data_IF_911141040035
#
_entry.id   IF_911141040035
#
_cell.length_a   1.000
_cell.length_b   1.000
_cell.length_c   1.000
_cell.angle_alpha   90.00
_cell.angle_beta   90.00
_cell.angle_gamma   90.00
#
_symmetry.space_group_name_H-M   'P 1'
#
loop_
_entity.id
_entity.type
_entity.pdbx_description
1 polymer ?
#
# COMPACT_ATOMS: atom_id res chain seq x y z
N UNK A 1 -22.73 -7.97 1.23
CA UNK A 1 -21.80 -8.19 2.01
C UNK A 1 -21.05 -6.50 1.71
N UNK A 2 -20.87 -6.48 3.37
CA UNK A 2 -19.81 -4.76 3.31
C UNK A 2 -17.98 -5.05 2.89
N UNK A 3 -17.42 -4.44 2.06
CA UNK A 3 -15.64 -4.41 2.11
C UNK A 3 -15.48 -3.16 2.82
N UNK A 4 -14.61 -3.39 3.63
CA UNK A 4 -13.59 -2.30 4.51
C UNK A 4 -12.32 -3.43 4.26
N UNK A 5 -11.37 -2.05 4.62
CA UNK A 5 -9.97 -1.87 4.67
C UNK A 5 -9.90 -1.31 6.21
N UNK A 6 -8.07 -1.35 6.80
CA UNK A 6 -7.41 -0.39 7.29
C UNK A 6 -6.41 0.03 7.14
N UNK A 7 -5.89 0.94 7.70
CA UNK A 7 -4.95 2.42 7.48
C UNK A 7 -3.46 1.51 8.37
N UNK A 8 -3.16 0.91 7.92
CA UNK A 8 -1.94 0.57 8.85
C UNK A 8 -0.52 1.21 8.41
N UNK A 9 -0.23 2.80 8.08
CA UNK A 9 0.97 3.59 7.64
C UNK A 9 0.66 4.35 6.87
N UNK A 10 0.91 5.23 6.98
CA UNK A 10 0.93 6.58 6.22
C UNK A 10 2.91 6.91 6.01
N UNK A 11 3.07 7.57 4.97
CA UNK A 11 4.35 7.34 4.04
C UNK A 11 5.10 8.35 3.25
N UNK A 12 4.01 9.28 3.81
CA UNK A 12 4.58 10.95 3.56
C UNK A 12 3.68 10.81 1.76
N UNK A 13 3.68 12.21 1.42
CA UNK A 13 2.80 12.17 0.52
C UNK A 13 1.47 11.49 -0.05
N UNK A 14 0.97 11.46 1.34
CA UNK A 14 -0.42 10.50 0.78
C UNK A 14 -0.38 9.33 0.66
N UNK A 15 0.94 8.66 0.35
CA UNK A 15 0.83 7.58 0.35
C UNK A 15 0.65 5.98 1.52
N UNK A 16 -0.57 5.72 1.32
CA UNK A 16 -0.80 4.66 2.91
C UNK A 16 -1.38 3.29 2.48
N UNK A 17 -1.07 2.33 2.94
CA UNK A 17 -1.11 1.35 2.96
C UNK A 17 -2.66 0.70 3.62
N UNK A 18 -3.29 0.22 3.15
CA UNK A 18 -4.62 -0.98 3.26
C UNK A 18 -4.64 -2.24 3.09
N UNK A 19 -4.17 -2.96 4.37
CA UNK A 19 -4.90 -4.24 4.21
C UNK A 19 -6.47 -4.32 4.43
N UNK A 20 -7.10 -5.33 3.26
CA UNK A 20 -8.39 -5.52 2.89
C UNK A 20 -9.10 -6.69 4.15
N UNK A 21 -9.85 -6.08 5.11
CA UNK A 21 -10.21 -7.05 5.90
C UNK A 21 -11.82 -7.55 5.55
N UNK A 22 -12.58 -7.25 4.61
CA UNK A 22 -13.95 -7.57 4.14
C UNK A 22 -14.14 -7.03 3.17
N UNK A 23 -14.75 -8.39 1.92
CA UNK A 23 -15.23 -8.19 0.55
C UNK A 23 -14.69 -8.74 -0.44
N UNK A 24 -14.17 -8.77 -1.30
CA UNK A 24 -13.70 -9.81 -2.40
C UNK A 24 -11.83 -9.71 -2.43
N UNK A 25 -11.64 -9.03 -1.93
CA UNK A 25 -9.97 -8.25 -1.84
C UNK A 25 -9.48 -8.79 -0.40
N UNK A 26 -10.47 -9.55 0.42
CA UNK A 26 -9.78 -9.15 1.67
C UNK A 26 -8.57 -10.71 1.86
N UNK A 27 -7.49 -9.78 2.81
CA UNK A 27 -6.34 -10.48 3.03
C UNK A 27 -5.24 -9.87 2.50
N UNK A 28 -5.45 -9.01 1.00
CA UNK A 28 -4.85 -8.57 0.45
C UNK A 28 -4.04 -7.29 1.31
N UNK A 29 -3.31 -6.28 0.48
CA UNK A 29 -2.84 -5.45 0.40
C UNK A 29 -2.36 -4.29 -0.36
N UNK A 30 -3.44 -3.48 -0.43
CA UNK A 30 -3.34 -1.94 -1.66
C UNK A 30 -2.87 -0.97 -1.13
N UNK A 31 -1.79 -0.61 -1.92
CA UNK A 31 -1.74 1.24 -1.61
C UNK A 31 -1.89 1.88 -2.80
N UNK A 32 -2.31 3.04 -2.03
CA UNK A 32 -2.66 4.44 -2.91
C UNK A 32 -1.07 4.66 -3.50
N UNK A 33 -1.02 5.34 -4.58
CA UNK A 33 -0.05 5.67 -5.09
C UNK A 33 0.53 6.88 -5.35
N UNK A 34 -0.40 7.75 -5.26
CA UNK A 34 -0.08 9.47 -5.20
C UNK A 34 -1.51 9.72 -4.06
N UNK A 35 -1.25 10.73 -3.03
CA UNK A 35 -1.98 11.51 -2.43
C UNK A 35 -3.58 11.21 -2.53
N UNK A 36 -4.41 10.52 -2.82
CA UNK A 36 -5.65 10.58 -2.99
C UNK A 36 -5.99 10.47 -4.39
N UNK A 37 -4.72 10.86 -5.15
CA UNK A 37 -5.10 11.13 -6.90
C UNK A 37 -4.41 10.14 -7.89
N UNK A 38 -4.25 8.84 -6.99
CA UNK A 38 -3.78 7.76 -7.52
C UNK A 38 -5.14 6.84 -7.56
N UNK A 39 -4.62 5.54 -8.89
CA UNK A 39 -5.45 4.37 -8.69
C UNK A 39 -4.45 3.39 -7.76
N UNK A 40 -5.81 3.03 -6.63
CA UNK A 40 -5.44 1.93 -5.88
C UNK A 40 -5.12 0.43 -6.61
N UNK A 41 -3.67 0.01 -6.09
CA UNK A 41 -2.68 -0.64 -6.69
C UNK A 41 -2.79 -1.69 -5.74
N UNK A 42 -2.80 -3.23 -5.90
CA UNK A 42 -2.42 -4.63 -4.73
C UNK A 42 -1.21 -4.49 -5.10
N UNK A 43 -0.78 -4.32 -4.17
CA UNK A 43 0.77 -4.35 -3.52
C UNK A 43 1.55 -5.52 -3.49
N UNK A 44 -0.14 -6.45 -2.61
CA UNK A 44 0.91 -8.01 -2.09
C UNK A 44 -0.61 -8.67 -1.67
N UNK A 45 -0.64 -10.05 -2.27
CA UNK A 45 -1.13 -10.86 -1.63
C UNK A 45 -2.19 -11.11 0.13
N UNK A 46 -1.43 -10.73 0.73
CA UNK A 46 -1.17 -10.81 2.27
C UNK A 46 0.14 -9.98 2.48
N UNK A 47 -0.30 -9.35 4.57
CA UNK A 47 0.35 -8.74 5.03
C UNK A 47 1.54 -9.30 5.36
N UNK A 48 1.31 -10.72 5.27
CA UNK A 48 2.98 -11.40 5.80
C UNK A 48 3.94 -11.47 4.74
N UNK A 49 3.48 -11.41 3.39
CA UNK A 49 4.50 -10.74 1.96
C UNK A 49 4.65 -9.57 2.35
N UNK A 50 3.59 -8.62 2.30
CA UNK A 50 4.14 -7.22 2.45
C UNK A 50 5.04 -6.83 3.47
N UNK A 51 5.09 -7.12 4.49
CA UNK A 51 5.64 -6.65 5.68
C UNK A 51 7.26 -6.42 5.27
N UNK A 52 7.59 -8.02 5.70
CA UNK A 52 8.65 -7.47 5.11
C UNK A 52 9.95 -6.98 3.78
N UNK A 53 8.62 -6.78 2.80
CA UNK A 53 9.16 -6.11 1.42
C UNK A 53 8.94 -4.61 1.61
N UNK A 54 8.43 -3.93 2.75
CA UNK A 54 7.66 -2.68 2.77
C UNK A 54 9.62 -1.49 2.94
N UNK A 55 10.82 -2.16 3.21
CA UNK A 55 11.77 -1.42 3.49
C UNK A 55 12.42 -1.37 2.18
N UNK A 56 12.63 -2.59 1.21
CA UNK A 56 13.18 -2.40 -0.37
C UNK A 56 11.87 -1.49 -0.69
N UNK A 57 11.10 -1.70 -0.59
CA UNK A 57 10.11 -0.41 -1.88
C UNK A 57 10.18 1.07 -1.13
N UNK A 58 10.09 1.34 -0.08
CA UNK A 58 10.29 2.54 0.63
C UNK A 58 11.74 3.11 0.04
N UNK A 59 12.81 2.38 -0.16
CA UNK A 59 14.33 2.55 -0.62
C UNK A 59 14.04 2.96 -2.40
N UNK A 60 13.61 1.81 -2.76
CA UNK A 60 13.34 2.09 -4.18
C UNK A 60 12.09 3.46 -4.78
N UNK A 61 11.31 3.87 -4.06
CA UNK A 61 10.80 5.00 -3.82
C UNK A 61 11.45 6.21 -3.57
N UNK A 62 12.22 6.29 -2.94
CA UNK A 62 13.27 7.59 -2.63
C UNK A 62 14.31 7.20 -3.64
N UNK A 63 14.86 6.60 -4.29
CA UNK A 63 15.53 6.43 -5.17
C UNK A 63 15.15 7.33 -6.44
N UNK A 64 13.65 6.89 -7.07
CA UNK A 64 13.49 7.00 -8.26
C UNK A 64 13.21 8.70 -7.82
N UNK A 65 12.95 9.38 -6.36
CA UNK A 65 12.60 10.77 -6.07
C UNK A 65 14.08 11.08 -6.44
N UNK A 66 14.93 10.96 -5.91
CA UNK A 66 16.20 11.80 -6.02
C UNK A 66 17.07 11.57 -7.40
N UNK A 67 16.57 11.46 -8.48
CA UNK A 67 16.76 11.50 -9.77
C UNK A 67 16.16 12.47 -10.42
N UNK A 68 15.39 13.78 -9.78
CA UNK A 68 14.44 15.09 -10.84
C UNK A 68 15.62 16.13 -10.00
#
# INVERSE_FOLDING_TARGET
MTAGSVQIGEQGCGHSSWPVVSGPHRGSVWVDGFAGDGLMVQSAPDFRTWCPGRPARAEAEAEARGHR
#
